data_IF_975451025287
#
_entry.id   IF_975451025287
#
_cell.length_a   1.000
_cell.length_b   1.000
_cell.length_c   1.000
_cell.angle_alpha   90.00
_cell.angle_beta   90.00
_cell.angle_gamma   90.00
#
_symmetry.space_group_name_H-M   'P 1'
#
loop_
_entity.id
_entity.type
_entity.pdbx_description
1 polymer ?
#
# COMPACT_ATOMS: atom_id res chain seq x y z
N UNK A 1 -14.42 21.18 -9.43
CA UNK A 1 -12.79 21.00 -9.70
C UNK A 1 -13.20 19.89 -10.00
N UNK A 2 -12.12 18.96 -10.61
CA UNK A 2 -12.50 17.84 -10.97
C UNK A 2 -11.26 16.80 -10.22
N UNK A 3 -11.78 16.59 -9.54
CA UNK A 3 -10.79 15.61 -8.22
C UNK A 3 -9.84 14.77 -9.43
N UNK A 4 -8.73 14.87 -9.34
CA UNK A 4 -7.44 14.12 -9.98
C UNK A 4 -7.21 13.17 -9.22
N UNK A 5 -6.95 11.41 -10.25
CA UNK A 5 -6.71 10.41 -9.08
C UNK A 5 -5.61 10.25 -8.07
N UNK A 6 -4.67 12.03 -8.22
CA UNK A 6 -3.50 11.80 -7.27
C UNK A 6 -4.62 12.20 -5.82
N UNK A 7 -5.38 12.84 -5.64
CA UNK A 7 -6.04 13.13 -4.79
C UNK A 7 -6.84 12.49 -3.53
N UNK A 8 -7.42 11.04 -5.04
CA UNK A 8 -7.96 9.43 -4.46
C UNK A 8 -7.10 8.80 -3.82
N UNK A 9 -5.61 8.89 -4.49
CA UNK A 9 -4.46 8.27 -4.03
C UNK A 9 -4.32 8.76 -2.27
N UNK A 10 -4.12 10.33 -2.10
CA UNK A 10 -3.57 10.72 -0.90
C UNK A 10 -4.83 10.97 0.24
N UNK A 11 -6.10 10.78 -0.51
CA UNK A 11 -6.96 10.36 0.44
C UNK A 11 -7.31 8.57 0.65
N UNK A 12 -6.79 7.55 -0.28
CA UNK A 12 -7.10 6.35 0.04
C UNK A 12 -5.61 6.37 1.49
N UNK A 13 -4.40 7.01 1.30
CA UNK A 13 -3.36 6.93 2.55
C UNK A 13 -3.97 7.01 3.70
N UNK A 14 -4.45 8.32 3.24
CA UNK A 14 -5.01 9.19 4.63
C UNK A 14 -6.29 8.24 5.43
N UNK A 15 -7.32 7.43 4.87
CA UNK A 15 -8.07 6.60 5.43
C UNK A 15 -7.57 5.19 5.50
N UNK A 16 -6.38 4.86 5.48
CA UNK A 16 -5.77 3.63 5.55
C UNK A 16 -4.73 4.15 6.79
N UNK A 17 -4.14 5.21 6.94
CA UNK A 17 -3.11 5.27 7.96
C UNK A 17 -4.15 5.36 9.30
N UNK A 18 -5.72 6.22 8.96
CA UNK A 18 -6.37 6.35 10.56
C UNK A 18 -7.35 4.70 10.59
N UNK A 19 -7.13 3.84 9.70
CA UNK A 19 -7.72 2.20 10.17
C UNK A 19 -6.38 1.81 10.38
N UNK A 20 -5.58 1.75 10.37
CA UNK A 20 -4.48 1.19 11.08
C UNK A 20 -4.59 1.65 12.57
N UNK A 21 -4.72 3.24 12.55
CA UNK A 21 -4.63 3.75 14.45
C UNK A 21 -5.88 2.78 15.12
N UNK A 22 -7.01 3.05 14.15
CA UNK A 22 -7.92 2.52 14.92
C UNK A 22 -7.74 0.78 15.31
N UNK A 23 -7.23 0.34 14.49
CA UNK A 23 -7.28 -1.18 14.60
C UNK A 23 -6.36 -1.60 16.08
N UNK A 24 -4.85 -0.84 15.48
CA UNK A 24 -4.25 -0.51 16.73
C UNK A 24 -4.54 -0.54 18.40
N UNK A 25 -6.05 0.21 18.27
CA UNK A 25 -6.05 0.39 19.20
C UNK A 25 -6.95 -0.43 19.85
N UNK A 26 -7.89 -1.06 19.02
CA UNK A 26 -8.75 -2.38 19.43
C UNK A 26 -7.45 -3.78 19.72
N UNK A 27 -6.90 -4.09 18.99
CA UNK A 27 -5.64 -4.96 19.11
C UNK A 27 -5.15 -4.20 20.98
N UNK A 28 -4.48 -3.39 21.18
CA UNK A 28 -4.09 -2.63 22.56
C UNK A 28 -5.13 -3.18 23.76
N UNK A 29 -6.87 -3.00 23.12
CA UNK A 29 -8.21 -2.82 24.34
C UNK A 29 -8.43 -4.22 24.41
N UNK A 30 -7.85 -5.33 23.59
CA UNK A 30 -8.50 -7.11 23.21
C UNK A 30 -7.96 -7.68 24.86
N UNK A 31 -8.92 -8.30 25.29
CA UNK A 31 -8.21 -9.13 26.00
C UNK A 31 -7.61 -9.77 26.36
N UNK A 32 -7.07 -10.53 26.83
CA UNK A 32 -5.57 -11.06 27.10
C UNK A 32 -6.49 -13.00 25.93
N UNK A 33 -5.28 -13.21 24.92
CA UNK A 33 -6.27 -13.87 23.72
C UNK A 33 -5.42 -15.05 23.97
N UNK A 34 -5.94 -16.33 23.76
CA UNK A 34 -5.46 -17.69 23.67
C UNK A 34 -5.32 -17.76 22.11
N UNK A 35 -3.70 -18.11 22.42
CA UNK A 35 -2.85 -18.03 20.67
C UNK A 35 -3.16 -18.99 20.64
N UNK A 36 -3.53 -18.79 18.78
CA UNK A 36 -3.97 -19.62 17.57
C UNK A 36 -5.05 -19.85 17.71
N UNK A 37 -6.53 -20.23 18.64
CA UNK A 37 -7.69 -20.83 19.02
C UNK A 37 -8.47 -19.46 19.37
N UNK A 38 -8.04 -17.85 19.15
CA UNK A 38 -8.75 -17.04 19.15
C UNK A 38 -9.22 -16.06 17.72
N UNK A 39 -10.21 -16.61 16.88
CA UNK A 39 -10.26 -16.69 15.64
C UNK A 39 -10.34 -14.88 15.58
N UNK A 40 -10.99 -14.55 16.55
CA UNK A 40 -11.29 -12.87 16.40
C UNK A 40 -10.09 -12.13 16.94
N UNK A 41 -9.38 -12.45 17.61
CA UNK A 41 -8.11 -11.76 17.87
C UNK A 41 -7.26 -12.24 16.41
N UNK A 42 -7.22 -13.53 15.61
CA UNK A 42 -6.52 -13.89 14.52
C UNK A 42 -6.67 -12.98 13.42
N UNK A 43 -8.33 -12.36 13.67
CA UNK A 43 -8.52 -11.60 12.34
C UNK A 43 -7.92 -10.14 12.25
N UNK A 44 -7.84 -9.61 13.51
CA UNK A 44 -7.16 -8.50 13.70
C UNK A 44 -5.82 -8.07 13.52
N UNK A 45 -5.01 -9.56 13.36
CA UNK A 45 -3.73 -9.69 12.93
C UNK A 45 -3.59 -9.64 11.54
N UNK A 46 -4.63 -10.17 10.75
CA UNK A 46 -4.76 -10.26 9.32
C UNK A 46 -5.25 -9.06 8.97
N UNK A 47 -5.86 -8.49 9.19
CA UNK A 47 -6.30 -6.77 9.25
C UNK A 47 -4.85 -5.84 9.13
N UNK A 48 -4.25 -5.95 10.08
CA UNK A 48 -3.37 -5.31 10.80
C UNK A 48 -2.58 -5.48 9.47
N UNK A 49 -2.15 -6.75 8.85
CA UNK A 49 -1.13 -7.34 7.60
C UNK A 49 -1.32 -6.58 6.16
N UNK A 50 -3.07 -6.63 6.15
CA UNK A 50 -3.53 -6.31 4.93
C UNK A 50 -2.86 -4.74 4.90
N UNK A 51 -3.65 -4.29 6.05
CA UNK A 51 -3.90 -2.69 6.12
C UNK A 51 -2.01 -2.01 5.91
N UNK A 52 -1.06 -2.38 6.41
CA UNK A 52 0.48 -2.34 6.27
C UNK A 52 1.24 -2.44 4.75
N UNK A 53 0.53 -3.78 4.54
CA UNK A 53 0.52 -3.93 2.36
C UNK A 53 0.13 -2.94 1.68
N UNK A 54 -1.63 -2.67 1.88
CA UNK A 54 -2.19 -1.46 0.89
C UNK A 54 -1.39 -0.67 1.33
N UNK A 55 -0.73 0.19 2.22
CA UNK A 55 0.00 1.42 2.67
C UNK A 55 1.49 1.25 1.70
N UNK A 56 1.80 -0.02 1.72
CA UNK A 56 3.02 -0.26 1.46
C UNK A 56 2.95 0.01 -0.30
N UNK A 57 1.77 -0.56 -0.73
CA UNK A 57 1.34 -0.21 -2.51
C UNK A 57 1.04 1.11 -2.94
N UNK A 58 1.30 1.68 -1.63
CA UNK A 58 0.58 3.40 -2.82
C UNK A 58 1.85 4.19 -2.01
N UNK A 59 2.69 3.59 -0.94
CA UNK A 59 4.14 4.85 -1.09
C UNK A 59 5.12 4.23 -1.68
N UNK A 60 4.64 3.05 -2.56
CA UNK A 60 6.22 2.60 -3.11
C UNK A 60 6.08 2.99 -4.56
N UNK A 61 7.30 4.18 -5.08
CA UNK A 61 7.49 4.58 -6.33
C UNK A 61 7.82 3.73 -7.08
N UNK A 62 7.05 3.17 -8.13
CA UNK A 62 7.33 2.14 -9.10
C UNK A 62 7.81 2.82 -10.31
N UNK A 63 9.31 2.41 -10.19
CA UNK A 63 10.43 2.33 -10.99
C UNK A 63 10.08 1.66 -12.74
N UNK A 64 9.21 2.39 -13.84
CA UNK A 64 9.08 1.81 -14.57
C UNK A 64 10.37 1.86 -15.83
N UNK A 65 11.38 0.34 -15.89
CA UNK A 65 12.08 0.82 -16.83
C UNK A 65 11.72 1.39 -18.65
N UNK A 66 12.10 2.20 -19.05
CA UNK A 66 11.61 2.83 -20.52
C UNK A 66 12.33 2.16 -21.40
N UNK A 67 12.49 1.06 -22.13
CA UNK A 67 13.37 0.39 -22.85
C UNK A 67 14.18 1.29 -23.67
N UNK A 68 15.04 1.57 -23.46
CA UNK A 68 16.54 1.88 -24.56
C UNK A 68 16.97 1.27 -25.54
N UNK A 69 15.62 0.62 -26.32
CA UNK A 69 16.49 -0.09 -28.06
C UNK A 69 15.74 1.17 -28.34
N UNK A 70 16.87 2.14 -29.24
CA UNK A 70 16.39 2.49 -30.41
C UNK A 70 16.52 1.72 -31.50
N UNK A 71 15.08 1.79 -32.01
CA UNK A 71 14.83 0.63 -32.88
C UNK A 71 15.48 0.99 -33.89
N UNK A 72 15.91 -0.08 -35.10
CA UNK A 72 16.66 -0.43 -36.06
C UNK A 72 17.14 0.68 -36.89
N UNK A 73 15.85 1.58 -36.97
CA UNK A 73 15.72 3.19 -38.19
C UNK A 73 16.17 3.76 -37.05
N UNK A 74 16.31 4.01 -36.23
CA UNK A 74 17.10 5.16 -35.20
C UNK A 74 18.36 5.12 -35.65
N UNK A 75 18.94 5.81 -37.00
CA UNK A 75 20.45 5.71 -37.30
C UNK A 75 21.34 6.35 -36.50
N UNK A 76 22.18 6.09 -36.13
CA UNK A 76 23.46 6.01 -35.31
C UNK A 76 24.03 6.96 -36.28
N UNK A 77 23.83 8.43 -36.72
CA UNK A 77 25.01 9.20 -37.60
C UNK A 77 26.11 9.49 -35.94
N UNK A 78 27.20 8.67 -36.30
CA UNK A 78 28.18 8.79 -35.41
C UNK A 78 29.31 9.45 -36.69
N UNK A 79 29.73 10.95 -37.09
CA UNK A 79 30.73 11.58 -37.34
C UNK A 79 32.26 11.50 -36.20
#
# INVERSE_FOLDING_TARGET
>A
MSKDYRDLLTEAETRLTAARQLLAAEITAYPTPISGCDAQFNHLLAERRRIALALEAISVDVFIPTPRTPTRTAGVESR
#
